data_IF_250627805742
#
_entry.id   IF_250627805742
#
_cell.length_a   1.000
_cell.length_b   1.000
_cell.length_c   1.000
_cell.angle_alpha   90.00
_cell.angle_beta   90.00
_cell.angle_gamma   90.00
#
_symmetry.space_group_name_H-M   'P 1'
#
loop_
_entity.id
_entity.type
_entity.pdbx_description
1 polymer ?
#
# COMPACT_ATOMS: atom_id res chain seq x y z
N UNK A 1 11.13 -6.36 -3.07
CA UNK A 1 12.05 -6.59 -4.30
C UNK A 1 11.27 -5.14 -5.19
N UNK A 2 12.34 -4.63 -5.45
CA UNK A 2 12.11 -3.56 -6.14
C UNK A 2 12.67 -3.79 -7.89
N UNK A 3 11.87 -3.22 -8.85
CA UNK A 3 12.35 -3.13 -9.90
C UNK A 3 11.60 -1.92 -10.86
N UNK A 4 12.37 -1.65 -12.03
CA UNK A 4 11.47 -0.91 -12.68
C UNK A 4 10.47 -1.25 -13.71
N UNK A 5 9.81 -0.92 -14.23
CA UNK A 5 8.19 -1.76 -14.49
C UNK A 5 7.50 -0.30 -15.36
N UNK A 6 7.31 -0.13 -16.32
CA UNK A 6 6.48 1.04 -16.67
C UNK A 6 5.32 1.48 -16.53
N UNK A 7 4.64 0.22 -16.13
CA UNK A 7 2.67 -0.31 -16.27
C UNK A 7 3.04 -0.60 -14.82
N UNK A 8 1.48 0.02 -13.96
CA UNK A 8 1.45 -0.98 -12.72
C UNK A 8 0.89 -1.83 -13.07
N UNK A 9 1.27 -2.86 -11.91
CA UNK A 9 1.24 -4.37 -12.43
C UNK A 9 0.51 -5.20 -10.93
N UNK A 10 -0.21 -5.90 -11.17
CA UNK A 10 -1.13 -6.71 -10.12
C UNK A 10 0.05 -7.79 -9.32
N UNK A 11 -0.59 -7.39 -8.07
CA UNK A 11 -0.56 -8.98 -7.06
C UNK A 11 0.26 -9.88 -8.13
N UNK A 12 -0.82 -10.72 -8.25
CA UNK A 12 -0.09 -11.83 -8.52
C UNK A 12 1.09 -11.80 -10.30
N UNK A 13 0.84 -10.86 -10.96
CA UNK A 13 1.96 -10.79 -11.36
C UNK A 13 3.15 -9.94 -10.89
N UNK A 14 3.37 -9.51 -10.06
CA UNK A 14 4.16 -9.05 -9.17
C UNK A 14 5.07 -10.77 -8.69
N UNK A 15 4.18 -11.30 -7.97
CA UNK A 15 4.72 -12.69 -7.23
C UNK A 15 5.44 -13.48 -7.94
N UNK A 16 4.71 -13.74 -9.44
CA UNK A 16 4.93 -14.25 -11.00
C UNK A 16 6.37 -14.08 -10.99
N UNK A 17 6.70 -12.61 -10.84
CA UNK A 17 7.97 -11.48 -11.26
C UNK A 17 9.46 -12.55 -10.32
N UNK A 18 9.05 -12.04 -9.19
CA UNK A 18 9.20 -12.77 -7.87
C UNK A 18 9.92 -13.99 -8.18
N UNK A 19 8.90 -14.80 -8.18
CA UNK A 19 9.78 -16.61 -8.58
C UNK A 19 10.52 -16.94 -9.08
N UNK A 20 10.42 -16.02 -10.69
CA UNK A 20 10.85 -16.00 -11.59
C UNK A 20 12.19 -15.35 -11.34
N UNK A 21 12.68 -14.25 -10.69
CA UNK A 21 13.91 -13.59 -10.72
C UNK A 21 14.40 -14.94 -9.48
N UNK A 22 13.75 -15.07 -8.29
CA UNK A 22 14.29 -15.90 -7.24
C UNK A 22 14.91 -17.27 -7.90
N UNK A 23 14.60 -17.86 -8.76
CA UNK A 23 15.21 -18.80 -9.96
C UNK A 23 16.62 -19.11 -10.42
N UNK A 24 16.88 -17.16 -10.62
CA UNK A 24 18.06 -17.20 -11.51
C UNK A 24 19.07 -16.91 -10.19
N UNK A 25 20.52 -16.99 -10.62
CA UNK A 25 21.78 -16.79 -9.46
C UNK A 25 21.70 -15.24 -9.35
N UNK A 26 21.82 -14.65 -8.04
CA UNK A 26 22.53 -13.29 -7.68
C UNK A 26 23.45 -12.71 -8.96
N UNK A 27 23.68 -11.97 -9.10
CA UNK A 27 24.69 -11.57 -10.30
C UNK A 27 24.44 -10.24 -10.66
N UNK A 28 25.75 -9.44 -11.07
CA UNK A 28 26.79 -8.25 -11.08
C UNK A 28 26.02 -8.32 -12.10
N UNK A 29 24.89 -6.77 -12.27
CA UNK A 29 24.38 -6.11 -13.38
C UNK A 29 25.38 -4.79 -12.53
N UNK A 30 24.71 -4.06 -13.36
CA UNK A 30 25.46 -2.31 -13.08
C UNK A 30 24.08 -2.12 -11.99
N UNK A 31 24.42 -1.58 -10.74
CA UNK A 31 24.04 -1.40 -9.57
C UNK A 31 23.10 -0.47 -9.64
N UNK A 32 22.03 -0.67 -9.78
CA UNK A 32 20.83 0.70 -10.21
C UNK A 32 21.16 1.84 -9.04
N UNK A 33 20.76 2.91 -8.79
CA UNK A 33 21.11 3.87 -7.66
C UNK A 33 19.75 3.71 -6.54
N UNK A 34 18.93 3.15 -6.76
CA UNK A 34 18.10 2.76 -5.92
C UNK A 34 19.13 2.18 -4.77
N UNK A 35 19.64 0.93 -5.34
CA UNK A 35 20.43 -0.53 -4.49
C UNK A 35 21.03 0.48 -3.43
N UNK A 36 21.64 1.75 -3.35
CA UNK A 36 22.53 2.69 -2.25
C UNK A 36 21.93 3.25 -1.47
N UNK A 37 20.22 3.55 -1.18
CA UNK A 37 19.72 4.24 -0.76
C UNK A 37 18.60 2.86 -0.14
N UNK A 38 18.93 1.59 -0.60
CA UNK A 38 17.71 0.83 0.36
C UNK A 38 18.28 0.40 1.78
N UNK A 39 17.44 0.19 2.68
CA UNK A 39 17.72 -0.27 3.68
C UNK A 39 17.50 -1.85 3.99
N UNK A 40 18.23 -2.36 4.95
CA UNK A 40 19.02 -3.80 5.35
C UNK A 40 19.66 -4.32 4.27
N UNK A 41 19.83 -5.90 3.91
CA UNK A 41 20.90 -6.11 2.84
C UNK A 41 20.09 -6.35 1.59
N UNK A 42 20.55 -5.96 0.89
CA UNK A 42 20.29 -5.90 -0.49
C UNK A 42 21.58 -7.40 -1.35
N UNK A 43 20.27 -7.88 -2.03
CA UNK A 43 21.48 -8.77 -2.92
C UNK A 43 20.33 -8.04 -4.10
N UNK A 44 21.29 -8.35 -5.14
CA UNK A 44 21.36 -7.72 -6.70
C UNK A 44 20.71 -8.81 -7.36
N UNK A 45 19.57 -8.73 -8.20
CA UNK A 45 19.82 -9.53 -9.39
C UNK A 45 19.60 -8.88 -10.60
N UNK A 46 19.37 -9.51 -12.05
CA UNK A 46 19.47 -8.50 -13.40
C UNK A 46 17.89 -8.21 -13.50
N UNK A 47 18.42 -6.71 -13.39
CA UNK A 47 17.23 -5.38 -13.26
C UNK A 47 16.29 -5.63 -12.04
N UNK A 48 16.52 -6.43 -11.06
CA UNK A 48 15.94 -6.21 -9.77
C UNK A 48 16.73 -6.34 -8.52
N UNK A 49 16.09 -5.85 -7.96
CA UNK A 49 16.76 -5.59 -6.32
C UNK A 49 16.13 -6.38 -5.10
N UNK A 50 17.04 -6.95 -4.03
CA UNK A 50 15.62 -7.94 -2.98
C UNK A 50 16.60 -7.11 -1.78
N UNK A 51 15.49 -6.62 -1.02
CA UNK A 51 16.06 -6.46 0.39
C UNK A 51 15.41 -6.85 1.16
N UNK A 52 17.20 -7.96 1.78
CA UNK A 52 16.46 -8.71 3.50
C UNK A 52 16.39 -8.09 4.58
N UNK A 53 15.59 -8.74 5.59
CA UNK A 53 15.58 -7.52 6.43
C UNK A 53 15.15 -8.53 7.89
N UNK A 54 15.17 -7.83 9.09
CA UNK A 54 14.82 -9.13 10.03
C UNK A 54 13.57 -8.48 10.41
N UNK A 55 12.88 -9.45 11.17
CA UNK A 55 11.22 -9.69 10.76
C UNK A 55 10.77 -8.69 12.18
N UNK A 56 11.90 -8.27 13.23
CA UNK A 56 11.49 -7.43 14.08
C UNK A 56 11.32 -5.99 13.58
N UNK A 57 11.71 -5.57 12.12
CA UNK A 57 12.43 -4.54 12.12
C UNK A 57 11.41 -4.31 10.62
N UNK A 58 10.36 -5.38 10.23
CA UNK A 58 10.05 -5.42 8.88
C UNK A 58 8.93 -4.20 8.57
N UNK A 59 8.17 -3.97 9.54
CA UNK A 59 6.91 -2.52 9.41
C UNK A 59 7.48 -1.76 8.78
N UNK A 60 8.50 -1.27 9.61
CA UNK A 60 9.78 0.25 9.78
C UNK A 60 10.73 0.14 8.17
N UNK A 61 10.58 -1.17 7.96
CA UNK A 61 11.95 -1.15 6.84
C UNK A 61 10.89 -1.60 5.03
N UNK A 62 10.17 -2.37 5.45
CA UNK A 62 8.67 -2.32 4.59
C UNK A 62 8.40 -1.26 3.43
N UNK A 63 8.09 0.30 4.82
CA UNK A 63 7.46 1.13 4.51
C UNK A 63 8.24 2.16 3.58
N UNK A 64 10.04 1.99 4.49
CA UNK A 64 11.65 2.94 4.05
C UNK A 64 11.23 2.17 2.29
N UNK A 65 11.69 1.03 2.39
CA UNK A 65 12.06 0.54 1.16
C UNK A 65 10.73 0.81 -0.10
N UNK A 66 9.66 1.28 0.36
CA UNK A 66 8.29 1.62 -0.21
C UNK A 66 8.72 2.92 -0.92
N UNK A 67 9.03 3.87 -0.13
CA UNK A 67 9.38 5.06 0.06
C UNK A 67 10.55 5.41 -0.97
N UNK A 68 11.39 4.37 -1.00
CA UNK A 68 12.81 4.63 -1.82
C UNK A 68 12.34 4.57 -3.43
N UNK A 69 11.53 3.10 -2.99
CA UNK A 69 11.00 2.45 -4.54
C UNK A 69 10.54 3.71 -5.39
N UNK A 70 9.33 4.39 -4.41
CA UNK A 70 8.77 5.54 -5.34
C UNK A 70 9.57 6.25 -5.43
N UNK A 71 10.02 6.64 -4.76
CA UNK A 71 11.40 8.24 -4.89
C UNK A 71 12.35 8.13 -6.56
N UNK A 72 12.72 6.68 -6.92
CA UNK A 72 13.04 6.08 -8.09
C UNK A 72 12.07 5.95 -9.16
N UNK A 73 10.92 5.79 -8.85
CA UNK A 73 9.79 5.32 -10.00
C UNK A 73 9.67 3.84 -10.42
N UNK A 74 9.68 2.87 -9.15
CA UNK A 74 10.13 1.73 -9.37
C UNK A 74 8.65 0.89 -8.86
N UNK A 75 8.66 0.04 -9.11
CA UNK A 75 7.47 -0.96 -8.74
C UNK A 75 8.64 -1.18 -6.83
N UNK A 76 7.81 -1.83 -6.31
CA UNK A 76 8.37 -2.90 -4.98
C UNK A 76 7.10 -3.46 -4.74
N UNK A 77 7.64 -5.00 -4.62
CA UNK A 77 6.93 -5.86 -3.95
C UNK A 77 7.57 -6.24 -2.78
N UNK A 78 6.87 -6.74 -1.79
CA UNK A 78 6.58 -7.14 -0.25
C UNK A 78 6.77 -8.73 -0.32
N UNK A 79 7.15 -9.45 -0.38
CA UNK A 79 6.52 -11.06 -0.69
C UNK A 79 6.54 -11.78 0.57
N UNK A 80 6.48 -10.97 1.79
CA UNK A 80 6.08 -11.26 3.08
C UNK A 80 4.26 -11.07 3.40
N UNK A 81 3.82 -10.13 3.13
CA UNK A 81 3.10 -9.08 3.15
C UNK A 81 2.19 -9.98 1.85
N UNK A 82 2.65 -10.03 1.03
CA UNK A 82 2.20 -10.41 -0.41
C UNK A 82 1.56 -9.00 -1.34
N UNK A 83 2.23 -7.58 -0.99
CA UNK A 83 1.53 -6.92 -1.36
C UNK A 83 2.39 -6.24 -2.33
N UNK A 84 1.83 -5.40 -3.97
CA UNK A 84 2.66 -4.90 -4.76
C UNK A 84 2.09 -3.07 -4.45
N UNK A 85 3.49 -2.32 -4.35
CA UNK A 85 2.96 -0.80 -4.37
C UNK A 85 3.73 -0.34 -5.83
N UNK A 86 3.06 -0.04 -6.59
CA UNK A 86 3.11 0.97 -8.10
C UNK A 86 3.35 2.37 -8.08
N UNK A 87 3.70 2.96 -9.02
CA UNK A 87 4.01 4.07 -8.96
C UNK A 87 2.66 5.24 -9.30
N UNK A 88 1.65 4.57 -9.71
CA UNK A 88 0.44 4.80 -9.99
C UNK A 88 -0.49 3.51 -9.91
N UNK A 89 -1.87 4.35 -10.15
CA UNK A 89 -2.71 5.18 -9.91
C UNK A 89 -2.50 5.93 -8.64
N UNK A 90 -2.39 7.08 -8.18
CA UNK A 90 -2.02 7.95 -6.94
C UNK A 90 -3.57 8.12 -6.61
N UNK A 91 -3.78 8.51 -5.76
CA UNK A 91 -4.51 9.69 -4.95
C UNK A 91 -4.69 11.11 -5.31
N UNK A 92 -5.60 11.78 -5.18
CA UNK A 92 -5.74 13.32 -5.62
C UNK A 92 -5.20 14.37 -4.01
N UNK A 93 -5.06 13.78 -3.39
CA UNK A 93 -4.47 13.99 -1.77
C UNK A 93 -2.70 13.50 -1.91
N UNK A 94 -2.20 14.80 -1.68
CA UNK A 94 -0.67 14.77 -1.53
C UNK A 94 -0.26 14.86 0.21
N UNK A 95 0.83 13.93 0.19
CA UNK A 95 0.92 13.38 1.70
C UNK A 95 -0.24 12.19 2.39
N UNK A 96 -0.84 11.70 1.98
CA UNK A 96 -1.91 11.00 1.87
C UNK A 96 -1.43 9.62 2.45
N UNK A 97 -1.89 9.18 3.99
CA UNK A 97 -0.74 7.80 4.36
C UNK A 97 -2.07 6.96 4.44
N UNK A 98 -1.72 5.69 3.72
CA UNK A 98 -2.23 4.15 4.16
C UNK A 98 -2.09 3.96 6.10
N UNK A 99 -2.73 3.63 6.52
CA UNK A 99 -2.56 3.25 8.31
C UNK A 99 -2.78 1.65 8.17
N UNK A 100 -2.64 1.13 8.97
CA UNK A 100 -3.13 -0.42 9.37
C UNK A 100 -3.18 -0.73 10.26
N UNK A 101 -4.02 -1.70 10.95
CA UNK A 101 -3.92 -2.21 12.71
C UNK A 101 -2.86 -3.19 12.98
N UNK A 102 -2.60 -3.87 12.02
CA UNK A 102 -0.88 -3.96 12.29
C UNK A 102 0.27 -3.26 11.81
N UNK A 103 0.06 -2.29 11.78
CA UNK A 103 1.48 -1.09 12.29
C UNK A 103 1.61 -0.52 11.10
N UNK A 104 1.30 -1.27 9.61
CA UNK A 104 1.87 -0.47 8.29
C UNK A 104 1.85 0.99 8.14
N UNK A 105 2.67 1.87 7.91
CA UNK A 105 2.10 3.09 7.50
C UNK A 105 2.95 3.37 5.83
N UNK A 106 2.22 3.65 4.89
CA UNK A 106 2.40 3.84 3.72
C UNK A 106 2.17 5.44 3.59
N UNK A 107 2.97 5.90 2.92
CA UNK A 107 2.98 7.96 2.69
C UNK A 107 2.28 7.81 0.74
N UNK A 108 1.72 8.34 0.33
CA UNK A 108 1.43 8.39 -0.62
C UNK A 108 1.08 6.93 -1.88
N UNK A 109 0.29 6.14 -0.95
CA UNK A 109 -0.30 4.86 -1.85
C UNK A 109 -0.49 4.71 -2.73
N UNK A 110 -0.55 4.07 -3.67
CA UNK A 110 -1.11 3.71 -5.22
C UNK A 110 -2.11 2.85 -4.69
N UNK A 111 -3.43 3.17 -5.44
CA UNK A 111 -4.75 2.82 -5.53
C UNK A 111 -5.04 1.42 -5.48
N UNK A 112 -4.00 0.58 -6.19
CA UNK A 112 -4.03 -0.93 -6.15
C UNK A 112 -3.80 -1.88 -4.88
N UNK A 113 -2.51 -1.25 -4.23
CA UNK A 113 -2.24 -1.06 -2.64
C UNK A 113 -3.74 -0.99 -1.85
N UNK A 114 -4.18 0.13 -1.98
CA UNK A 114 -4.84 0.51 -0.77
C UNK A 114 -6.31 -0.71 -1.22
N UNK A 115 -6.32 -0.70 -2.73
CA UNK A 115 -7.45 -2.25 -2.69
C UNK A 115 -6.81 -3.23 -1.64
N UNK A 116 -5.65 -3.94 -2.65
CA UNK A 116 -5.71 -4.88 -1.83
C UNK A 116 -5.61 -4.92 -0.48
N UNK A 117 -4.93 -4.00 0.19
CA UNK A 117 -4.40 -3.77 2.08
C UNK A 117 -6.61 -4.35 2.87
N UNK A 118 -7.33 -3.37 2.26
CA UNK A 118 -8.45 -3.98 2.53
C UNK A 118 -9.03 -5.18 2.06
N UNK A 119 -8.42 -5.93 1.66
CA UNK A 119 -8.51 -7.52 1.64
C UNK A 119 -7.67 -8.23 2.59
N UNK A 120 -7.18 -7.27 3.10
CA UNK A 120 -5.86 -8.28 4.18
C UNK A 120 -6.37 -7.94 5.88
N UNK A 121 -7.63 -7.21 5.80
CA UNK A 121 -8.42 -7.56 7.08
C UNK A 121 -8.41 -8.32 7.81
N UNK A 122 -7.92 -8.66 9.06
CA UNK A 122 -8.61 -9.75 9.98
C UNK A 122 -8.61 -9.69 11.72
N UNK A 123 -8.63 -10.27 12.68
CA UNK A 123 -8.18 -10.01 13.85
C UNK A 123 -6.77 -9.40 14.40
N UNK A 124 -5.97 -9.62 13.68
CA UNK A 124 -4.54 -9.00 13.72
C UNK A 124 -4.48 -7.98 12.58
N UNK A 125 -4.97 -7.60 11.78
CA UNK A 125 -5.16 -6.35 11.12
C UNK A 125 -6.60 -6.06 11.07
N UNK A 126 -7.30 -5.10 12.31
CA UNK A 126 -8.33 -4.99 12.45
C UNK A 126 -8.53 -3.83 11.75
N UNK A 127 -8.19 -3.05 11.00
CA UNK A 127 -8.74 -1.78 10.85
C UNK A 127 -7.68 -1.58 9.67
N UNK A 128 -8.28 -0.55 8.74
CA UNK A 128 -7.40 0.20 7.22
C UNK A 128 -8.22 1.81 7.43
N UNK A 129 -7.49 2.51 7.60
CA UNK A 129 -7.51 3.78 7.10
C UNK A 129 -6.75 4.73 6.16
N UNK A 130 -7.38 5.54 5.54
CA UNK A 130 -6.53 6.56 4.89
C UNK A 130 -6.79 7.84 5.20
N UNK A 131 -5.94 8.62 5.40
CA UNK A 131 -5.03 9.91 6.48
C UNK A 131 -4.92 10.80 5.60
N UNK A 132 -5.20 11.71 5.62
CA UNK A 132 -4.71 13.33 5.68
C UNK A 132 -4.37 14.06 6.54
N UNK A 133 -3.65 13.89 7.02
CA UNK A 133 -2.91 14.61 8.29
C UNK A 133 -3.62 15.92 8.76
N UNK A 134 -4.09 15.81 9.68
CA UNK A 134 -4.95 17.53 10.39
C UNK A 134 -6.06 18.05 9.49
N UNK A 135 -6.59 17.51 8.91
CA UNK A 135 -7.28 17.81 7.27
C UNK A 135 -9.04 16.67 7.38
N UNK A 136 -8.91 15.40 6.99
CA UNK A 136 -9.89 14.14 7.26
C UNK A 136 -9.66 12.88 6.93
N UNK A 137 -9.78 12.10 7.71
CA UNK A 137 -10.04 10.36 7.28
C UNK A 137 -10.66 10.00 6.74
N UNK A 138 -10.29 8.31 5.87
CA UNK A 138 -11.66 7.49 6.14
C UNK A 138 -10.95 5.59 6.63
N UNK A 139 -11.54 5.54 7.75
CA UNK A 139 -11.31 4.71 8.41
C UNK A 139 -12.39 3.00 8.02
N UNK A 140 -11.53 2.14 7.80
CA UNK A 140 -13.17 0.81 8.05
C UNK A 140 -12.18 -0.16 9.40
N UNK A 141 -13.06 -0.64 10.10
CA UNK A 141 -13.09 -1.54 11.42
C UNK A 141 -13.52 -2.74 10.83
N UNK A 142 -13.70 -4.10 11.60
CA UNK A 142 -14.34 -5.24 11.50
C UNK A 142 -15.78 -5.27 11.35
N UNK A 143 -16.15 -5.64 10.61
CA UNK A 143 -17.60 -5.63 10.25
C UNK A 143 -18.29 -4.53 9.35
N UNK A 144 -17.47 -4.06 8.74
CA UNK A 144 -17.50 -2.82 7.16
C UNK A 144 -17.88 -1.98 8.52
N UNK A 145 -17.70 -1.40 9.57
CA UNK A 145 -17.98 0.10 10.02
C UNK A 145 -17.59 1.16 9.43
N UNK A 146 -17.71 1.74 8.67
CA UNK A 146 -16.57 3.10 7.93
C UNK A 146 -16.81 4.25 8.97
N UNK A 147 -15.80 4.75 9.07
CA UNK A 147 -16.11 6.15 9.93
C UNK A 147 -15.46 7.12 8.70
N UNK A 148 -15.41 8.42 8.60
CA UNK A 148 -15.58 9.71 8.07
C UNK A 148 -15.22 10.82 8.89
N UNK A 149 -14.06 11.96 8.82
CA UNK A 149 -14.03 12.63 9.65
C UNK A 149 -13.79 14.09 8.53
N UNK A 150 -14.56 14.90 8.37
CA UNK A 150 -14.36 16.24 7.98
C UNK A 150 -14.77 16.82 8.63
N UNK A 151 -14.01 17.72 9.64
CA UNK A 151 -14.65 18.68 10.75
C UNK A 151 -15.58 17.82 11.98
N UNK A 152 -16.61 17.10 11.71
CA UNK A 152 -17.39 16.39 13.00
C UNK A 152 -17.11 14.67 12.04
N UNK A 153 -17.22 13.68 13.04
CA UNK A 153 -16.91 12.56 12.98
C UNK A 153 -18.48 11.97 12.62
N UNK A 154 -17.92 10.99 11.70
CA UNK A 154 -19.83 10.51 11.33
C UNK A 154 -19.24 8.68 10.84
N UNK A 155 -20.16 7.99 11.79
CA UNK A 155 -20.36 6.58 11.01
C UNK A 155 -21.51 5.95 10.13
N UNK A 156 -20.72 4.48 9.64
CA UNK A 156 -21.86 4.26 9.05
C UNK A 156 -21.65 2.29 8.56
N UNK A 157 -22.70 1.60 8.97
CA UNK A 157 -21.96 0.30 8.40
C UNK A 157 -22.62 -0.05 6.84
N UNK A 158 -21.44 -0.13 6.38
CA UNK A 158 -21.71 -1.24 4.42
C UNK A 158 -22.22 -2.47 4.70
N UNK A 159 -22.68 -2.78 3.21
CA UNK A 159 -23.04 -4.04 3.11
C UNK A 159 -21.64 -5.58 2.88
N UNK A 160 -20.67 -4.88 2.79
CA UNK A 160 -19.37 -5.75 2.17
C UNK A 160 -17.65 -5.21 1.91
N UNK A 161 -17.36 -5.88 2.03
CA UNK A 161 -15.58 -5.25 1.16
C UNK A 161 -15.59 -4.71 0.05
N UNK A 162 -16.74 -5.17 -0.99
CA UNK A 162 -16.61 -4.30 -2.12
C UNK A 162 -16.84 -2.84 -2.25
N UNK A 163 -17.95 -2.55 -0.96
CA UNK A 163 -18.80 -1.20 -0.81
C UNK A 163 -17.28 -0.71 -0.04
N UNK A 164 -16.97 -1.04 0.73
CA UNK A 164 -15.86 -0.50 1.06
C UNK A 164 -14.44 -0.06 0.42
N UNK A 165 -13.99 -0.80 -0.24
CA UNK A 165 -13.51 -0.70 -1.76
C UNK A 165 -13.71 0.81 -2.33
N UNK A 166 -15.03 0.23 -3.12
CA UNK A 166 -15.77 1.19 -3.62
C UNK A 166 -15.74 2.81 -2.97
N UNK A 167 -15.67 3.13 -1.17
CA UNK A 167 -15.72 3.94 -0.93
C UNK A 167 -14.36 4.79 -0.31
N UNK A 168 -12.98 3.99 -0.19
CA UNK A 168 -11.72 4.20 -0.34
C UNK A 168 -11.36 4.59 -1.70
N UNK A 169 -11.53 4.23 -3.11
CA UNK A 169 -11.12 4.44 -4.11
C UNK A 169 -12.50 6.01 -3.93
N UNK A 170 -13.12 6.33 -3.84
CA UNK A 170 -14.14 7.50 -4.33
C UNK A 170 -13.46 8.62 -3.06
N UNK A 171 -12.84 8.40 -1.89
CA UNK A 171 -12.25 9.10 -1.37
C UNK A 171 -10.94 9.30 -1.95
N UNK A 172 -10.04 8.45 -1.93
CA UNK A 172 -8.82 8.65 -2.51
C UNK A 172 -8.84 9.74 -3.92
N UNK A 173 -9.80 9.16 -4.76
CA UNK A 173 -9.82 10.20 -5.55
C UNK A 173 -10.33 11.62 -5.73
N UNK A 174 -10.81 11.93 -4.41
CA UNK A 174 -11.94 13.37 -4.07
C UNK A 174 -13.54 13.00 -4.36
N UNK A 175 -13.49 12.11 -5.01
CA UNK A 175 -15.36 11.93 -5.10
C UNK A 175 -15.88 11.63 -3.55
N UNK A 176 -16.96 12.23 -3.57
CA UNK A 176 -18.04 12.41 -2.55
C UNK A 176 -19.12 11.66 -2.22
N UNK A 177 -19.24 10.41 -3.53
CA UNK A 177 -20.26 10.05 -3.84
C UNK A 177 -21.13 9.12 -2.28
N UNK A 178 -19.79 8.32 -1.69
CA UNK A 178 -20.58 7.52 -0.94
C UNK A 178 -20.83 8.32 0.63
N UNK A 179 -20.88 9.50 0.58
CA UNK A 179 -21.61 10.49 1.78
C UNK A 179 -22.62 10.27 1.27
N UNK A 180 -23.67 10.42 0.15
CA UNK A 180 -24.89 10.74 -0.33
C UNK A 180 -25.77 9.03 -0.46
N UNK A 181 -24.83 7.65 -0.29
CA UNK A 181 -24.78 6.65 -0.58
C UNK A 181 -25.36 5.89 0.78
N UNK A 182 -25.30 6.16 1.64
CA UNK A 182 -25.64 5.35 2.92
C UNK A 182 -25.78 6.36 3.66
N UNK A 183 -26.14 5.85 5.07
CA UNK A 183 -26.94 6.88 6.22
C UNK A 183 -26.03 6.49 7.14
N UNK A 184 -25.83 8.11 7.27
CA UNK A 184 -24.51 8.11 8.71
C UNK A 184 -25.12 8.65 9.68
N UNK A 185 -24.36 8.11 10.66
CA UNK A 185 -24.72 8.96 11.81
C UNK A 185 -23.54 9.59 13.00
N UNK A 186 -23.54 10.44 13.87
CA UNK A 186 -22.58 10.98 14.40
C UNK A 186 -22.25 10.20 16.00
#
# INVERSE_FOLDING_TARGET
>A
MVWDEPVPISRDQARATYLAVKRTPPGAGVEPEVAKELPGEVTLYPGHVLVSMDLDTMDEMSAQVFTVARAHGMVCYDPQRDLVHNVAPLGVYEGMQLHTGDGMVVNDPDLGLVHDVLGTMSAQNPFVALVNFGRHFLQVSPGFEVEYKEGTMVRTLVPGLEEVRQMFNEYATGDQAFLTRFTWSA
#
